data_IF_010678884808
#
_entry.id   IF_010678884808
#
_cell.length_a   1.000
_cell.length_b   1.000
_cell.length_c   1.000
_cell.angle_alpha   90.00
_cell.angle_beta   90.00
_cell.angle_gamma   90.00
#
_symmetry.space_group_name_H-M   'P 1'
#
loop_
_entity.id
_entity.type
_entity.pdbx_description
1 polymer ?
#
# COMPACT_ATOMS: atom_id res chain seq x y z
N UNK A 1 -45.10 -3.97 4.97
CA UNK A 1 -44.26 -5.11 5.64
C UNK A 1 -44.09 -4.89 7.21
N UNK A 2 -43.96 -5.36 7.80
CA UNK A 2 -43.74 -5.91 9.40
C UNK A 2 -42.32 -5.73 9.65
N UNK A 3 -41.17 -4.94 9.82
CA UNK A 3 -39.99 -5.03 10.31
C UNK A 3 -39.00 -5.76 10.83
N UNK A 4 -40.43 -6.37 11.38
CA UNK A 4 -39.69 -7.51 12.66
C UNK A 4 -40.05 -9.12 12.04
N UNK A 5 -40.79 -9.36 10.67
CA UNK A 5 -40.89 -11.07 10.69
C UNK A 5 -39.67 -11.49 9.99
N UNK A 6 -39.50 -12.54 11.13
CA UNK A 6 -38.45 -13.23 11.25
C UNK A 6 -37.57 -13.61 9.58
N UNK A 7 -38.38 -13.52 8.28
CA UNK A 7 -37.90 -13.91 6.93
C UNK A 7 -37.38 -12.60 6.70
N UNK A 8 -38.06 -11.29 6.89
CA UNK A 8 -37.35 -10.42 6.04
C UNK A 8 -36.36 -9.83 7.68
N UNK A 9 -36.21 -10.62 8.15
CA UNK A 9 -34.38 -10.40 8.70
C UNK A 9 -33.58 -11.16 8.95
N UNK A 10 -34.13 -12.17 8.19
CA UNK A 10 -33.10 -12.95 7.44
C UNK A 10 -32.48 -12.68 6.05
N UNK A 11 -33.39 -12.05 5.28
CA UNK A 11 -33.11 -11.59 3.76
C UNK A 11 -32.11 -10.59 3.97
N UNK A 12 -32.49 -9.40 5.26
CA UNK A 12 -31.81 -8.45 5.65
C UNK A 12 -29.97 -8.57 5.84
N UNK A 13 -30.09 -9.92 6.91
CA UNK A 13 -28.90 -10.41 7.54
C UNK A 13 -28.13 -10.96 6.15
N UNK A 14 -29.06 -12.01 5.21
CA UNK A 14 -27.96 -12.20 4.35
C UNK A 14 -27.70 -11.61 3.34
N UNK A 15 -28.41 -10.31 2.62
CA UNK A 15 -27.91 -8.92 2.39
C UNK A 15 -27.02 -8.03 2.47
N UNK A 16 -27.01 -7.78 4.02
CA UNK A 16 -25.84 -6.99 4.82
C UNK A 16 -24.34 -7.94 4.71
N UNK A 17 -24.56 -9.36 4.97
CA UNK A 17 -23.27 -10.61 4.93
C UNK A 17 -22.58 -10.62 3.23
N UNK A 18 -23.69 -10.19 2.65
CA UNK A 18 -23.35 -10.04 0.73
C UNK A 18 -22.89 -8.46 0.33
N UNK A 19 -23.44 -7.94 1.21
CA UNK A 19 -22.81 -5.85 0.78
C UNK A 19 -21.60 -5.91 1.62
N UNK A 20 -21.17 -6.30 2.72
CA UNK A 20 -19.96 -6.48 3.44
C UNK A 20 -18.90 -7.11 3.21
N UNK A 21 -19.27 -8.31 1.95
CA UNK A 21 -18.48 -9.21 0.96
C UNK A 21 -17.60 -8.06 0.02
N UNK A 22 -18.17 -7.03 -0.37
CA UNK A 22 -17.37 -6.44 -1.28
C UNK A 22 -16.19 -5.14 -0.67
N UNK A 23 -14.85 -5.68 -1.08
CA UNK A 23 -13.73 -4.42 -0.62
C UNK A 23 -13.45 -3.91 0.83
N UNK A 24 -13.74 -4.74 1.76
CA UNK A 24 -12.99 -4.97 3.32
C UNK A 24 -11.54 -5.09 2.95
N UNK A 25 -10.64 -4.23 3.02
CA UNK A 25 -9.07 -4.53 3.41
C UNK A 25 -8.96 -5.28 4.90
N UNK A 26 -8.10 -6.46 4.44
CA UNK A 26 -7.83 -7.07 5.85
C UNK A 26 -6.18 -7.07 5.84
N UNK A 27 -5.64 -6.41 7.12
CA UNK A 27 -4.39 -6.38 8.02
C UNK A 27 -4.40 -7.44 7.82
N UNK A 28 -2.79 -7.43 7.59
CA UNK A 28 -1.93 -9.07 7.17
C UNK A 28 -2.12 -10.13 6.48
N UNK A 29 -3.25 -9.48 5.43
CA UNK A 29 -3.68 -10.62 3.87
C UNK A 29 -3.71 -9.75 2.96
N UNK A 30 -4.40 -8.69 2.70
CA UNK A 30 -4.64 -7.57 2.17
C UNK A 30 -3.13 -6.21 1.97
N UNK A 31 -2.97 -6.24 3.39
CA UNK A 31 -2.04 -5.37 3.31
C UNK A 31 -1.38 -5.36 4.64
N UNK A 32 -0.13 -5.04 4.81
CA UNK A 32 0.71 -4.93 6.00
C UNK A 32 0.78 -3.49 6.47
N UNK A 33 1.44 -3.24 7.73
CA UNK A 33 1.67 -2.00 8.31
C UNK A 33 2.91 -2.46 9.21
N UNK A 34 3.67 -1.29 8.97
CA UNK A 34 5.21 -0.75 9.72
C UNK A 34 5.27 0.13 10.31
N UNK A 35 5.01 0.76 11.67
CA UNK A 35 5.73 1.98 11.93
C UNK A 35 6.86 1.48 13.46
N UNK A 36 7.24 2.37 13.87
CA UNK A 36 8.21 2.23 15.25
C UNK A 36 7.48 1.29 16.48
N UNK A 37 6.36 0.83 16.34
CA UNK A 37 5.82 0.00 17.81
C UNK A 37 5.61 -1.31 17.50
N UNK A 38 5.95 -1.77 15.77
CA UNK A 38 6.04 -3.04 15.19
C UNK A 38 7.54 -3.73 15.69
N UNK A 39 7.10 -4.54 16.40
CA UNK A 39 8.48 -5.75 16.88
C UNK A 39 9.23 -6.50 15.69
N UNK A 40 10.28 -6.56 16.43
CA UNK A 40 11.77 -7.20 15.16
C UNK A 40 10.84 -8.49 14.53
N UNK A 41 10.37 -9.26 14.80
CA UNK A 41 10.16 -10.47 14.81
C UNK A 41 8.99 -10.30 13.54
N UNK A 42 7.96 -9.67 14.46
CA UNK A 42 6.51 -9.32 13.21
C UNK A 42 6.82 -8.80 12.30
N UNK A 43 8.20 -7.76 12.05
CA UNK A 43 8.51 -6.80 10.98
C UNK A 43 9.03 -8.07 9.68
N UNK A 44 9.90 -8.95 10.03
CA UNK A 44 10.24 -10.13 9.42
C UNK A 44 9.51 -10.86 8.84
N UNK A 45 8.49 -11.16 9.22
CA UNK A 45 7.67 -11.85 8.73
C UNK A 45 6.19 -11.49 7.35
N UNK A 46 5.70 -9.76 8.29
CA UNK A 46 5.42 -9.19 7.04
C UNK A 46 6.62 -9.18 5.88
N UNK A 47 7.19 -9.01 5.80
CA UNK A 47 8.30 -8.23 4.97
C UNK A 47 8.30 -9.98 4.10
N UNK A 48 8.46 -10.95 4.55
CA UNK A 48 8.73 -12.36 4.09
C UNK A 48 7.51 -12.74 3.25
N UNK A 49 5.91 -12.62 4.10
CA UNK A 49 5.25 -12.79 3.36
C UNK A 49 4.48 -11.56 2.10
N UNK A 50 4.90 -10.46 1.96
CA UNK A 50 4.88 -9.82 1.32
C UNK A 50 5.71 -9.66 -0.22
N UNK A 51 7.22 -10.67 0.17
CA UNK A 51 7.74 -10.26 -0.88
C UNK A 51 7.68 -11.79 -1.70
N UNK A 52 6.94 -12.70 -0.55
CA UNK A 52 6.49 -13.95 -1.51
C UNK A 52 5.98 -13.92 -2.84
N UNK A 53 6.42 -15.00 -3.96
CA UNK A 53 5.58 -14.58 -5.04
C UNK A 53 4.23 -15.65 -5.18
N UNK A 54 4.18 -16.44 -3.95
CA UNK A 54 2.93 -17.38 -3.67
C UNK A 54 1.73 -16.68 -2.92
N UNK A 55 1.93 -14.92 -2.33
CA UNK A 55 1.04 -14.08 -1.88
C UNK A 55 0.09 -13.29 -3.14
N UNK A 56 -0.42 -13.72 -3.69
CA UNK A 56 -1.41 -12.60 -4.67
C UNK A 56 -2.23 -12.14 -4.18
N UNK A 57 -2.37 -11.75 -2.75
CA UNK A 57 -3.33 -10.72 -2.09
C UNK A 57 -2.77 -9.81 -1.25
N UNK A 58 -1.60 -9.77 -0.90
CA UNK A 58 -0.90 -8.67 -0.10
C UNK A 58 -1.00 -7.91 -1.48
N UNK A 59 -1.60 -6.68 -1.33
CA UNK A 59 -1.09 -5.53 -2.33
C UNK A 59 -0.31 -4.37 -2.08
N UNK A 60 -0.45 -4.02 -0.60
CA UNK A 60 0.22 -2.85 -0.25
C UNK A 60 0.81 -2.90 1.25
N UNK A 61 1.96 -2.39 1.34
CA UNK A 61 2.38 -2.14 2.43
C UNK A 61 2.84 -0.67 2.86
N UNK A 62 2.62 -0.31 4.36
CA UNK A 62 2.20 0.93 4.70
C UNK A 62 3.61 0.75 5.86
N UNK A 63 4.04 2.04 5.28
CA UNK A 63 5.79 2.24 6.33
C UNK A 63 5.70 3.81 6.72
N UNK A 64 5.89 4.09 8.02
CA UNK A 64 6.29 4.82 8.37
C UNK A 64 7.96 5.28 7.92
N UNK A 65 8.30 6.41 7.44
CA UNK A 65 9.61 6.90 6.89
C UNK A 65 10.37 6.64 7.99
N UNK A 66 10.27 7.11 9.30
CA UNK A 66 11.07 6.94 10.49
C UNK A 66 11.75 5.36 10.89
N UNK A 67 10.62 4.60 10.37
CA UNK A 67 10.16 3.30 11.10
C UNK A 67 11.07 2.35 10.15
N UNK A 68 10.85 2.76 8.86
CA UNK A 68 11.70 2.14 8.04
C UNK A 68 13.42 1.96 7.74
N UNK A 69 13.59 3.25 8.38
CA UNK A 69 15.70 3.59 8.64
C UNK A 69 16.32 2.11 9.05
N UNK A 70 15.80 1.28 8.83
CA UNK A 70 16.51 0.18 9.63
C UNK A 70 16.74 -0.85 8.40
N UNK A 71 17.06 -0.67 7.12
CA UNK A 71 17.39 -1.64 6.36
C UNK A 71 16.34 -2.75 5.71
N UNK A 72 15.06 -2.32 5.15
CA UNK A 72 14.26 -3.19 4.97
C UNK A 72 14.43 -3.63 3.21
N UNK A 73 13.94 -4.18 3.06
CA UNK A 73 13.78 -5.05 1.29
C UNK A 73 12.63 -5.16 0.72
N UNK A 74 11.95 -4.89 -0.02
CA UNK A 74 10.09 -4.96 -0.17
C UNK A 74 10.56 -5.20 -1.90
N UNK A 75 11.43 -6.30 -2.42
CA UNK A 75 11.15 -6.71 -4.00
C UNK A 75 10.00 -7.18 -4.51
N UNK A 76 9.00 -7.55 -3.49
CA UNK A 76 7.58 -7.90 -3.74
C UNK A 76 7.10 -6.65 -4.81
N UNK A 77 6.81 -5.29 -3.98
CA UNK A 77 6.54 -4.20 -4.89
C UNK A 77 7.49 -3.87 -6.01
N UNK A 78 6.73 -2.83 -6.65
CA UNK A 78 7.29 -2.45 -8.30
C UNK A 78 6.57 -0.98 -8.14
N UNK A 79 5.72 -0.37 -7.18
CA UNK A 79 5.10 0.97 -7.11
C UNK A 79 5.92 1.74 -5.71
N UNK A 80 6.31 2.88 -5.47
CA UNK A 80 6.32 3.55 -4.24
C UNK A 80 5.66 4.78 -4.18
N UNK A 81 4.82 4.73 -3.49
CA UNK A 81 4.07 6.29 -3.27
C UNK A 81 4.80 7.12 -2.08
N UNK A 82 4.98 8.22 -2.11
CA UNK A 82 5.46 8.89 -1.19
C UNK A 82 4.75 9.78 -0.90
N UNK A 83 4.19 9.76 0.17
CA UNK A 83 2.87 10.54 0.73
C UNK A 83 3.33 11.98 1.75
N UNK A 84 4.40 11.65 2.53
CA UNK A 84 5.04 13.15 2.78
C UNK A 84 6.57 12.93 2.14
N UNK A 85 7.05 14.29 1.86
CA UNK A 85 8.52 13.95 1.30
C UNK A 85 9.20 14.96 2.70
N UNK A 86 10.60 14.26 2.65
CA UNK A 86 11.73 14.63 3.78
C UNK A 86 11.79 15.95 3.38
N UNK A 87 12.62 17.05 4.13
CA UNK A 87 13.06 17.49 3.63
C UNK A 87 14.82 17.64 3.90
N UNK A 88 15.26 15.98 4.16
CA UNK A 88 15.92 15.82 3.53
C UNK A 88 16.09 14.69 2.31
N UNK A 89 16.54 14.84 1.06
CA UNK A 89 15.97 14.04 0.32
C UNK A 89 16.51 13.07 -0.38
N UNK A 90 18.01 12.36 0.92
CA UNK A 90 18.49 11.15 0.90
C UNK A 90 17.42 10.36 1.41
N UNK A 91 16.90 10.69 2.32
CA UNK A 91 15.47 9.92 3.10
C UNK A 91 14.59 9.04 2.06
N UNK A 92 14.05 10.37 0.87
CA UNK A 92 13.00 9.77 0.11
C UNK A 92 13.91 9.00 -0.85
N UNK A 93 15.05 9.09 -0.41
CA UNK A 93 15.92 8.04 -2.09
C UNK A 93 16.20 6.72 -1.15
N UNK A 94 16.53 7.05 0.17
CA UNK A 94 16.40 5.64 1.12
C UNK A 94 15.30 5.03 1.23
N UNK A 95 13.81 5.44 0.98
CA UNK A 95 12.69 5.08 1.23
C UNK A 95 12.43 4.47 -0.81
N UNK A 96 12.97 5.01 -1.36
CA UNK A 96 12.86 4.03 -2.86
C UNK A 96 13.75 3.05 -2.95
N UNK A 97 14.45 3.44 -2.35
CA UNK A 97 15.62 2.02 -2.53
C UNK A 97 15.36 0.56 -1.76
N UNK A 98 14.58 0.83 -0.82
CA UNK A 98 13.76 -0.52 -0.31
C UNK A 98 13.10 -1.25 -1.27
N UNK A 99 12.38 -0.60 -2.34
CA UNK A 99 11.51 -1.49 -3.61
C UNK A 99 12.79 -1.32 -4.58
N UNK A 100 13.29 -0.21 -5.10
CA UNK A 100 14.58 -0.77 -6.16
C UNK A 100 15.64 -1.39 -5.77
N UNK A 101 16.06 -2.49 -6.31
CA UNK A 101 17.00 -3.39 -5.93
C UNK A 101 17.70 -3.71 -7.43
N UNK A 102 18.96 -3.97 -7.44
CA UNK A 102 19.77 -4.28 -8.91
C UNK A 102 19.44 -5.92 -9.36
N UNK A 103 19.54 -6.18 -10.01
CA UNK A 103 18.15 -7.36 -10.56
C UNK A 103 16.77 -7.69 -10.76
N UNK A 104 16.35 -6.50 -10.29
CA UNK A 104 14.83 -6.81 -10.36
C UNK A 104 14.88 -6.53 -11.82
N UNK A 105 13.60 -7.30 -12.39
CA UNK A 105 13.17 -7.40 -13.76
C UNK A 105 11.96 -6.45 -13.95
N UNK A 106 11.44 -6.28 -12.82
CA UNK A 106 10.19 -5.49 -12.91
C UNK A 106 10.55 -3.90 -12.59
N UNK A 107 9.75 -3.15 -13.27
CA UNK A 107 10.10 -1.84 -13.65
C UNK A 107 9.13 -1.41 -12.37
N UNK A 108 10.33 -0.43 -11.77
CA UNK A 108 9.87 0.23 -10.50
C UNK A 108 9.21 1.98 -10.80
N UNK A 109 8.04 2.03 -10.73
CA UNK A 109 7.66 3.61 -10.67
C UNK A 109 7.92 3.82 -9.21
N UNK A 110 8.23 5.31 -8.88
CA UNK A 110 7.77 5.92 -7.92
C UNK A 110 7.04 7.27 -8.50
N UNK A 111 5.97 7.78 -7.15
CA UNK A 111 5.09 8.91 -6.98
C UNK A 111 5.69 9.43 -5.76
N UNK A 112 5.64 10.62 -5.95
CA UNK A 112 5.99 11.64 -5.38
C UNK A 112 4.91 12.81 -5.57
N UNK A 113 4.62 13.59 -4.93
CA UNK A 113 4.13 14.92 -5.39
C UNK A 113 5.00 16.01 -6.19
N UNK A 114 5.75 15.82 -5.87
CA UNK A 114 6.94 16.94 -6.89
C UNK A 114 6.89 16.29 -8.23
N UNK A 115 6.88 15.25 -8.95
CA UNK A 115 6.57 14.33 -9.87
C UNK A 115 5.71 14.71 -10.54
N UNK A 116 4.43 14.40 -9.50
CA UNK A 116 3.07 15.18 -9.91
C UNK A 116 2.81 16.08 -10.57
N UNK A 117 3.42 17.17 -9.42
CA UNK A 117 3.43 18.36 -10.34
C UNK A 117 4.04 19.08 -11.33
N UNK A 118 5.19 18.23 -11.37
CA UNK A 118 6.21 18.63 -12.51
C UNK A 118 5.12 17.93 -14.08
N UNK A 119 4.59 16.23 -13.89
CA UNK A 119 3.90 15.84 -14.95
C UNK A 119 2.30 16.74 -15.11
N UNK A 120 1.74 17.42 -14.05
CA UNK A 120 0.54 18.31 -14.64
C UNK A 120 1.22 19.63 -15.26
N UNK A 121 2.54 20.14 -14.79
CA UNK A 121 2.74 21.09 -15.61
C UNK A 121 3.42 20.63 -17.02
N UNK A 122 3.94 19.68 -17.05
CA UNK A 122 4.21 19.29 -18.28
C UNK A 122 2.85 18.81 -20.00
N UNK A 123 1.99 18.19 -19.37
CA UNK A 123 0.72 17.53 -19.91
C UNK A 123 -0.25 18.19 -19.46
N UNK A 124 -0.76 19.60 -18.33
CA UNK A 124 -1.59 20.48 -18.52
C UNK A 124 -1.56 21.42 -19.28
N UNK A 125 -0.23 22.29 -19.03
CA UNK A 125 -0.25 23.51 -20.00
C UNK A 125 0.06 23.63 -21.28
N UNK A 126 -0.09 22.21 -22.04
CA UNK A 126 -0.14 22.00 -23.49
C UNK A 126 -1.31 22.19 -23.60
N UNK A 127 -2.50 22.20 -23.10
CA UNK A 127 -4.01 23.03 -23.65
C UNK A 127 -4.23 24.26 -23.42
N UNK A 128 -3.58 25.30 -23.31
CA UNK A 128 -3.54 26.90 -23.42
C UNK A 128 -2.69 27.09 -24.11
N UNK A 129 -2.58 27.23 -25.27
CA UNK A 129 -2.08 28.25 -26.49
C UNK A 129 -3.12 28.26 -27.80
#
# INVERSE_FOLDING_TARGET
MNDKDPDTLKELSINVTRLSSQNTWILGKDYYRLDGKTPKLIRHEMIEQFNSISNKRARVFLISSRAGGQGINLTGANRVIILDTSWNPSNDQQNIFRVFRLGQKKIVTFIDYLQWEQWKKKNILTFSD
#
